data_IF_038260247789
#
_entry.id   IF_038260247789
#
_cell.length_a   1.000
_cell.length_b   1.000
_cell.length_c   1.000
_cell.angle_alpha   90.00
_cell.angle_beta   90.00
_cell.angle_gamma   90.00
#
_symmetry.space_group_name_H-M   'P 1'
#
loop_
_entity.id
_entity.type
_entity.pdbx_description
1 polymer ?
#
# COMPACT_ATOMS: atom_id res chain seq x y z
N UNK A 1 -8.84 -9.60 28.82
CA UNK A 1 -9.51 -8.61 28.38
C UNK A 1 -8.24 -7.65 27.17
N UNK A 2 -8.37 -8.05 26.19
CA UNK A 2 -7.39 -7.82 24.81
C UNK A 2 -8.41 -6.14 24.80
N UNK A 3 -6.63 -5.19 25.25
CA UNK A 3 -7.26 -4.35 25.54
C UNK A 3 -7.37 -3.77 23.93
N UNK A 4 -8.37 -2.90 23.76
CA UNK A 4 -8.40 -2.37 21.97
C UNK A 4 -7.66 -1.71 21.63
N UNK A 5 -6.40 -2.10 20.50
CA UNK A 5 -5.77 -1.24 20.15
C UNK A 5 -5.66 0.24 19.71
N UNK A 6 -5.43 0.98 20.43
CA UNK A 6 -5.77 2.23 20.10
C UNK A 6 -5.00 2.47 18.50
N UNK A 7 -6.14 3.42 17.56
CA UNK A 7 -5.38 3.12 16.57
C UNK A 7 -4.96 4.79 15.93
N UNK A 8 -4.47 5.36 15.25
CA UNK A 8 -4.43 7.26 15.01
C UNK A 8 -5.25 7.18 13.81
N UNK A 9 -5.69 7.93 13.17
CA UNK A 9 -6.19 8.31 11.73
C UNK A 9 -6.62 9.39 11.43
N UNK A 10 -5.97 9.36 10.47
CA UNK A 10 -5.45 10.73 9.22
C UNK A 10 -6.25 10.64 8.30
N UNK A 11 -7.37 11.26 8.19
CA UNK A 11 -8.36 11.86 6.96
C UNK A 11 -7.90 12.38 6.42
N UNK A 12 -7.84 12.60 5.28
CA UNK A 12 -7.35 13.41 4.21
C UNK A 12 -8.24 13.58 2.73
N UNK A 13 -8.57 14.55 2.76
CA UNK A 13 -9.25 14.25 0.86
C UNK A 13 -9.02 15.85 0.27
N UNK A 14 -8.47 16.05 -1.34
CA UNK A 14 -8.60 17.46 -2.22
C UNK A 14 -9.83 17.71 -2.24
N UNK A 15 -10.19 19.41 -1.66
CA UNK A 15 -11.50 19.79 -2.95
C UNK A 15 -10.90 20.91 -3.89
N UNK A 16 -11.39 20.58 -5.37
CA UNK A 16 -10.46 20.92 -6.29
C UNK A 16 -9.28 20.72 -6.49
N UNK A 17 -8.31 21.71 -7.01
CA UNK A 17 -7.06 21.11 -7.62
C UNK A 17 -6.24 21.45 -5.93
N UNK A 18 -6.07 22.71 -4.88
CA UNK A 18 -5.40 23.91 -4.21
C UNK A 18 -6.17 23.44 -3.05
N UNK A 19 -7.22 23.00 -2.39
CA UNK A 19 -7.37 23.08 -0.90
C UNK A 19 -7.26 21.54 -0.47
N UNK A 20 -6.80 20.95 0.26
CA UNK A 20 -6.42 19.49 1.21
C UNK A 20 -7.40 19.90 2.71
N UNK A 21 -8.52 18.88 2.35
CA UNK A 21 -9.00 19.03 4.07
C UNK A 21 -8.33 17.76 4.72
N UNK A 22 -8.35 18.20 6.04
CA UNK A 22 -7.86 16.68 6.69
C UNK A 22 -8.15 16.60 8.13
N UNK A 23 -8.37 15.80 8.78
CA UNK A 23 -8.50 15.63 10.27
C UNK A 23 -7.54 14.30 10.79
N UNK A 24 -6.66 14.36 11.87
CA UNK A 24 -6.35 13.67 12.84
C UNK A 24 -7.49 13.06 13.88
N UNK A 25 -7.79 11.41 14.12
CA UNK A 25 -8.48 11.22 15.32
C UNK A 25 -8.31 10.11 15.83
N UNK A 26 -8.39 9.65 17.24
CA UNK A 26 -8.27 8.62 17.78
C UNK A 26 -9.62 7.06 17.37
N UNK A 27 -9.08 6.47 17.03
CA UNK A 27 -10.32 4.90 16.42
C UNK A 27 -10.94 4.83 17.71
N UNK A 28 -11.87 4.87 17.48
CA UNK A 28 -13.16 4.69 18.83
C UNK A 28 -13.82 6.05 19.18
N UNK A 29 -13.45 6.81 19.04
CA UNK A 29 -13.67 8.25 19.21
C UNK A 29 -15.11 8.46 18.70
N UNK A 30 -16.40 8.95 20.01
CA UNK A 30 -17.55 8.96 19.31
C UNK A 30 -17.67 9.72 18.39
N UNK A 31 -18.50 8.53 17.16
CA UNK A 31 -19.33 9.66 15.97
C UNK A 31 -20.00 11.20 16.44
N UNK A 32 -19.45 11.72 16.92
CA UNK A 32 -20.23 13.31 16.53
C UNK A 32 -20.88 13.69 15.53
N UNK A 33 -21.47 14.24 15.58
CA UNK A 33 -22.96 14.75 14.74
C UNK A 33 -22.55 15.98 13.65
N UNK A 34 -20.86 16.34 14.09
CA UNK A 34 -19.84 17.42 14.07
C UNK A 34 -18.73 17.24 13.60
N UNK A 35 -17.74 17.02 12.13
CA UNK A 35 -16.88 16.62 12.46
C UNK A 35 -16.19 17.40 11.72
N UNK A 36 -15.13 18.76 12.15
CA UNK A 36 -14.21 19.26 12.19
C UNK A 36 -13.33 19.21 11.29
N UNK A 37 -12.96 19.71 10.20
CA UNK A 37 -11.36 19.03 9.27
C UNK A 37 -11.04 20.66 9.34
N UNK A 38 -9.49 20.25 9.73
CA UNK A 38 -8.52 21.58 8.88
C UNK A 38 -8.97 21.25 7.79
N UNK A 39 -8.65 22.83 7.22
CA UNK A 39 -8.59 23.17 5.53
C UNK A 39 -7.19 23.86 5.37
N UNK A 40 -6.43 23.49 4.13
CA UNK A 40 -5.38 24.05 3.94
C UNK A 40 -5.50 24.44 2.36
N UNK A 41 -5.10 25.72 2.08
CA UNK A 41 -4.52 25.59 1.02
C UNK A 41 -3.08 25.80 0.51
N UNK A 42 -3.02 25.24 -0.90
CA UNK A 42 -1.18 25.40 -1.20
C UNK A 42 -1.76 25.70 -2.85
N UNK A 43 -0.56 25.42 -3.43
CA UNK A 43 0.54 25.68 -5.18
C UNK A 43 0.24 24.00 -5.55
N UNK A 44 -0.54 23.87 -6.37
CA UNK A 44 -0.64 22.90 -6.66
C UNK A 44 0.46 22.28 -7.57
N UNK A 45 0.88 23.63 -8.41
CA UNK A 45 2.47 23.14 -9.29
C UNK A 45 3.67 22.72 -8.02
N UNK A 46 3.53 23.24 -6.55
CA UNK A 46 4.64 23.10 -5.82
C UNK A 46 4.33 21.75 -5.10
N UNK A 47 2.93 21.58 -5.12
CA UNK A 47 2.74 20.11 -4.79
C UNK A 47 3.57 18.84 -5.61
N UNK A 48 3.20 19.13 -6.96
CA UNK A 48 3.58 18.03 -8.06
C UNK A 48 5.06 18.17 -8.14
N UNK A 49 5.86 19.34 -8.15
CA UNK A 49 7.58 19.27 -7.86
C UNK A 49 7.81 19.00 -7.10
N UNK A 50 7.19 18.90 -5.95
CA UNK A 50 7.54 18.15 -4.36
C UNK A 50 7.55 16.69 -4.77
N UNK A 51 6.56 16.11 -5.23
CA UNK A 51 6.00 14.55 -5.51
C UNK A 51 7.33 14.24 -6.71
N UNK A 52 7.37 14.96 -7.77
CA UNK A 52 8.38 14.62 -8.90
C UNK A 52 10.01 14.38 -8.26
N UNK A 53 10.27 15.10 -6.99
CA UNK A 53 11.40 15.76 -6.54
C UNK A 53 11.59 14.33 -5.93
N UNK A 54 10.70 14.01 -5.04
CA UNK A 54 10.51 12.46 -4.22
C UNK A 54 10.96 11.59 -5.08
N UNK A 55 9.95 11.35 -5.96
CA UNK A 55 10.33 10.21 -7.29
C UNK A 55 11.64 10.11 -7.51
N UNK A 56 12.11 11.02 -8.11
CA UNK A 56 13.64 11.50 -8.86
C UNK A 56 14.80 10.73 -7.87
N UNK A 57 14.63 10.90 -6.25
CA UNK A 57 15.28 10.50 -5.32
C UNK A 57 15.61 9.53 -4.83
N UNK A 58 13.88 8.66 -4.87
CA UNK A 58 13.34 7.35 -4.73
C UNK A 58 14.33 6.39 -6.10
N UNK A 59 13.83 6.93 -7.47
CA UNK A 59 14.85 6.21 -8.11
C UNK A 59 15.91 6.35 -8.38
N UNK A 60 16.86 7.64 -7.21
CA UNK A 60 18.60 7.53 -7.65
C UNK A 60 18.99 6.59 -6.68
N UNK A 61 18.39 6.26 -5.01
CA UNK A 61 18.80 4.81 -4.44
C UNK A 61 18.83 3.90 -4.91
N UNK A 62 18.27 3.59 -6.48
CA UNK A 62 18.59 2.14 -6.38
C UNK A 62 19.57 2.33 -7.37
N UNK A 63 20.51 3.26 -7.45
CA UNK A 63 21.88 3.41 -8.30
C UNK A 63 23.14 4.10 -7.67
N UNK A 64 22.60 4.82 -6.31
CA UNK A 64 23.51 5.43 -5.85
C UNK A 64 23.99 4.49 -4.78
N UNK A 65 25.15 4.38 -4.20
CA UNK A 65 25.55 4.09 -3.26
C UNK A 65 25.87 4.84 -1.68
N UNK A 66 25.63 6.43 -2.18
CA UNK A 66 25.49 7.14 -0.96
C UNK A 66 24.24 7.45 -0.07
N UNK A 67 24.13 6.27 0.70
CA UNK A 67 22.45 6.60 1.54
C UNK A 67 22.35 7.50 1.79
N UNK A 68 23.25 8.28 2.30
CA UNK A 68 23.33 9.47 3.39
C UNK A 68 22.53 10.86 2.90
N UNK A 69 22.88 10.84 1.81
CA UNK A 69 23.11 12.27 0.65
C UNK A 69 21.27 11.88 0.45
N UNK A 70 21.17 10.53 0.20
CA UNK A 70 19.47 10.25 0.05
C UNK A 70 18.59 10.37 1.06
N UNK A 71 18.66 10.09 2.21
CA UNK A 71 18.29 10.51 3.13
C UNK A 71 17.78 11.98 3.62
N UNK A 72 19.24 12.58 3.30
CA UNK A 72 18.93 13.87 3.51
C UNK A 72 18.01 14.54 2.73
N UNK A 73 18.05 14.58 1.81
CA UNK A 73 17.03 15.00 0.56
C UNK A 73 15.38 14.27 0.40
N UNK A 74 15.16 12.95 0.90
CA UNK A 74 14.16 12.69 1.19
C UNK A 74 13.99 13.55 2.91
N UNK A 75 14.58 13.50 3.80
CA UNK A 75 13.78 14.29 4.98
C UNK A 75 13.38 15.37 4.18
N UNK A 76 14.13 16.54 3.62
CA UNK A 76 13.89 17.91 3.41
C UNK A 76 12.34 17.41 2.75
N UNK A 77 11.99 17.17 1.40
CA UNK A 77 11.55 16.77 0.63
C UNK A 77 10.15 16.44 1.71
N UNK A 78 10.11 15.23 2.72
CA UNK A 78 9.21 14.70 3.55
C UNK A 78 9.23 16.28 4.84
N UNK A 79 9.53 16.78 5.24
CA UNK A 79 9.60 18.17 5.56
C UNK A 79 8.63 19.05 5.24
N UNK A 80 9.19 19.84 3.55
CA UNK A 80 8.31 20.10 2.73
C UNK A 80 6.29 19.85 2.15
N UNK A 81 6.16 18.34 2.60
CA UNK A 81 5.35 17.80 2.51
C UNK A 81 4.52 18.11 3.61
N UNK A 82 4.86 17.99 4.82
CA UNK A 82 4.49 17.97 6.15
C UNK A 82 4.06 19.34 6.63
N UNK A 83 4.58 20.15 6.34
CA UNK A 83 4.21 21.72 6.37
C UNK A 83 3.16 22.05 4.81
N UNK A 84 3.40 21.38 3.99
CA UNK A 84 2.29 21.85 2.72
C UNK A 84 1.30 21.55 2.91
N UNK A 85 0.86 19.92 3.69
CA UNK A 85 -0.06 19.66 3.57
C UNK A 85 -0.69 19.27 4.97
N UNK A 86 -0.30 19.72 6.03
CA UNK A 86 -1.07 19.59 7.52
C UNK A 86 -0.90 21.06 7.80
N UNK A 87 -1.70 21.28 8.58
CA UNK A 87 -1.86 22.57 8.92
C UNK A 87 -1.47 22.67 10.74
N UNK A 88 -0.94 23.75 11.56
CA UNK A 88 -0.02 23.58 12.33
C UNK A 88 -0.81 23.01 13.90
N UNK A 89 -2.29 22.52 14.09
CA UNK A 89 -2.73 21.95 14.84
C UNK A 89 -2.38 20.50 14.53
N UNK A 90 -3.04 20.15 13.64
CA UNK A 90 -2.56 18.56 13.46
C UNK A 90 -1.11 18.48 13.60
N UNK A 91 -0.43 19.16 12.94
CA UNK A 91 1.64 19.46 13.63
C UNK A 91 1.69 18.82 15.02
N UNK A 92 1.01 19.93 15.32
CA UNK A 92 1.09 19.44 16.91
C UNK A 92 0.48 18.59 17.60
N UNK A 93 -0.35 17.62 17.22
CA UNK A 93 -0.57 16.58 17.56
C UNK A 93 -0.27 15.18 17.17
N UNK A 94 0.89 15.46 15.90
CA UNK A 94 1.62 14.49 15.79
C UNK A 94 2.90 14.20 17.18
N UNK A 95 3.05 15.70 17.52
CA UNK A 95 4.08 15.80 18.03
C UNK A 95 3.98 15.00 19.47
N UNK A 96 2.73 15.10 20.20
CA UNK A 96 2.49 14.71 21.17
C UNK A 96 1.92 13.03 21.29
N UNK A 97 2.69 12.12 19.95
CA UNK A 97 1.93 11.17 19.82
C UNK A 97 3.36 10.61 20.25
N UNK A 98 3.55 9.39 20.65
CA UNK A 98 4.64 8.04 21.05
C UNK A 98 4.99 7.39 19.66
N UNK A 99 3.68 7.33 18.90
CA UNK A 99 4.04 6.32 17.94
C UNK A 99 2.23 5.35 18.05
N UNK A 100 2.78 4.21 17.47
CA UNK A 100 1.49 3.44 17.55
C UNK A 100 0.99 3.09 16.15
N UNK A 101 -0.46 2.57 16.17
CA UNK A 101 -0.69 2.51 14.26
C UNK A 101 -1.36 3.91 13.77
N UNK A 102 -0.78 4.26 12.85
CA UNK A 102 -1.45 5.19 11.78
C UNK A 102 -1.90 4.68 10.63
N UNK A 103 -3.43 4.59 10.70
CA UNK A 103 -3.93 4.63 9.13
C UNK A 103 -4.20 6.29 8.32
N UNK A 104 -3.65 5.94 7.32
CA UNK A 104 -4.52 7.21 6.53
C UNK A 104 -5.71 6.65 5.57
N UNK A 105 -6.33 7.32 6.21
CA UNK A 105 -7.98 7.59 5.51
C UNK A 105 -8.42 8.73 3.96
N UNK A 106 -7.76 8.12 2.82
CA UNK A 106 -7.71 8.95 1.80
C UNK A 106 -8.67 8.28 1.13
N UNK A 107 -9.33 10.07 0.20
CA UNK A 107 -10.00 9.72 -1.22
C UNK A 107 -9.07 9.15 -2.09
N UNK A 108 -9.28 8.82 -3.08
CA UNK A 108 -8.97 9.04 -4.63
C UNK A 108 -8.01 10.13 -4.71
N UNK A 109 -8.35 11.13 -4.59
CA UNK A 109 -7.88 12.42 -4.71
C UNK A 109 -6.29 12.71 -4.07
N UNK A 110 -6.10 11.63 -3.01
CA UNK A 110 -5.04 12.03 -1.96
C UNK A 110 -4.18 10.56 -2.05
N UNK A 111 -4.62 9.45 -2.86
CA UNK A 111 -4.06 8.37 -3.06
C UNK A 111 -2.59 8.94 -3.05
N UNK A 112 -1.81 9.34 -4.77
CA UNK A 112 -1.14 9.60 -5.12
C UNK A 112 0.17 10.40 -4.42
N UNK A 113 0.04 10.81 -3.10
CA UNK A 113 0.93 11.26 -2.46
C UNK A 113 1.25 10.55 -1.41
N UNK A 114 2.74 10.31 -1.08
CA UNK A 114 3.42 9.64 0.15
C UNK A 114 3.58 9.42 1.49
N UNK A 115 2.07 9.69 1.67
CA UNK A 115 1.79 9.95 3.36
C UNK A 115 2.48 9.38 4.51
N UNK A 116 3.48 8.14 4.09
CA UNK A 116 4.54 7.57 4.51
C UNK A 116 5.55 7.86 4.98
N UNK A 117 5.94 8.73 4.08
CA UNK A 117 7.26 9.33 3.47
C UNK A 117 7.09 10.86 4.17
N UNK A 118 6.24 11.28 4.47
CA UNK A 118 6.41 12.49 5.11
C UNK A 118 6.72 12.66 6.63
N UNK A 119 7.70 13.71 6.96
CA UNK A 119 8.71 13.71 7.92
C UNK A 119 8.53 14.72 8.78
N UNK A 120 8.15 14.77 10.08
CA UNK A 120 7.35 15.35 11.05
C UNK A 120 8.15 16.46 11.46
N UNK A 121 9.48 16.88 11.07
CA UNK A 121 10.72 16.96 11.95
C UNK A 121 11.38 16.26 13.04
N UNK A 122 10.97 14.83 13.20
CA UNK A 122 12.15 14.41 14.17
C UNK A 122 12.05 13.12 13.41
N UNK A 123 10.59 12.19 12.75
CA UNK A 123 11.64 11.14 11.80
C UNK A 123 10.45 11.09 10.41
N UNK A 124 10.61 10.22 9.47
CA UNK A 124 9.10 9.74 8.58
C UNK A 124 7.80 8.90 9.28
N UNK A 125 6.52 9.16 8.69
CA UNK A 125 6.04 8.81 9.31
C UNK A 125 5.36 7.23 9.56
N UNK A 126 6.11 6.50 8.70
CA UNK A 126 6.51 5.19 8.25
C UNK A 126 7.13 4.73 9.74
N UNK A 127 8.42 4.99 9.81
CA UNK A 127 9.12 4.86 11.01
C UNK A 127 8.77 5.31 12.34
N UNK A 128 8.48 6.29 12.60
CA UNK A 128 7.29 6.24 13.58
C UNK A 128 6.35 5.97 14.08
N UNK A 129 5.16 5.36 13.19
CA UNK A 129 3.96 4.15 13.00
C UNK A 129 3.94 3.50 12.12
N UNK A 130 2.93 2.22 12.76
CA UNK A 130 3.09 0.97 11.97
C UNK A 130 1.99 1.78 11.27
N UNK A 131 1.96 2.41 9.61
CA UNK A 131 1.12 2.19 8.55
C UNK A 131 0.29 1.67 7.98
N UNK A 132 -1.03 2.43 7.77
CA UNK A 132 -1.60 1.48 6.60
C UNK A 132 -2.67 2.34 5.49
N UNK A 133 -3.19 2.33 4.99
CA UNK A 133 -4.14 3.03 3.90
C UNK A 133 -5.63 2.52 3.99
N UNK A 134 -6.95 3.34 3.74
CA UNK A 134 -7.46 2.89 3.45
C UNK A 134 -7.89 4.14 2.41
N UNK A 135 -8.50 3.33 1.57
CA UNK A 135 -8.80 4.44 0.23
C UNK A 135 -10.47 3.96 0.09
N UNK A 136 -11.24 5.44 0.22
CA UNK A 136 -12.48 5.93 0.17
C UNK A 136 -12.74 5.63 -1.33
N UNK A 137 -13.34 5.13 -2.45
CA UNK A 137 -13.86 5.01 -3.58
C UNK A 137 -15.46 4.74 -3.73
N UNK A 138 -15.97 5.31 -5.16
CA UNK A 138 -17.08 4.94 -5.53
C UNK A 138 -17.39 3.62 -6.20
N UNK A 139 -16.00 2.77 -6.49
CA UNK A 139 -15.78 1.48 -7.03
C UNK A 139 -16.32 0.41 -5.80
N UNK A 140 -17.46 -0.23 -6.26
CA UNK A 140 -18.05 -1.54 -5.73
C UNK A 140 -17.11 -2.60 -5.05
N UNK A 141 -16.35 -2.14 -4.04
CA UNK A 141 -15.47 -3.51 -3.33
C UNK A 141 -16.41 -5.08 -3.22
N UNK A 142 -15.78 -5.94 -4.01
CA UNK A 142 -16.32 -7.35 -3.85
C UNK A 142 -15.88 -8.13 -2.88
N UNK A 143 -16.24 -7.63 -1.38
CA UNK A 143 -16.10 -8.08 -0.18
C UNK A 143 -16.51 -9.47 -0.38
N UNK A 144 -15.82 -10.17 -0.46
CA UNK A 144 -16.36 -11.88 -0.09
C UNK A 144 -15.87 -12.02 1.37
N UNK A 145 -16.46 -12.01 2.42
CA UNK A 145 -16.19 -12.29 3.01
C UNK A 145 -15.64 -13.42 3.59
N UNK A 146 -14.30 -14.15 3.77
CA UNK A 146 -13.94 -15.71 4.09
C UNK A 146 -13.65 -15.17 5.73
N UNK A 147 -14.49 -16.67 6.06
CA UNK A 147 -14.41 -16.65 7.66
C UNK A 147 -12.34 -17.06 7.81
N UNK A 148 -12.18 -16.72 9.12
CA UNK A 148 -10.55 -17.09 9.59
C UNK A 148 -10.48 -18.60 9.40
N UNK A 149 -9.72 -18.98 8.10
CA UNK A 149 -9.14 -20.50 8.50
C UNK A 149 -8.93 -21.53 9.61
N UNK A 150 -9.24 -22.27 10.51
CA UNK A 150 -8.92 -23.06 11.26
C UNK A 150 -8.04 -23.84 11.38
N UNK A 151 -7.41 -24.03 10.23
CA UNK A 151 -6.51 -24.54 9.85
C UNK A 151 -4.97 -23.55 9.49
N UNK A 152 -4.07 -24.10 9.34
CA UNK A 152 -2.86 -23.53 8.67
C UNK A 152 -3.19 -22.14 7.71
N UNK A 153 -2.79 -21.02 7.74
CA UNK A 153 -2.40 -20.09 6.96
C UNK A 153 -1.62 -20.82 5.65
N UNK A 154 -2.84 -20.99 4.83
CA UNK A 154 -1.71 -21.15 2.97
C UNK A 154 -1.29 -19.85 2.41
N UNK A 155 -0.12 -19.83 2.09
CA UNK A 155 0.50 -19.28 1.43
C UNK A 155 1.38 -19.35 -0.11
N UNK A 156 0.72 -18.56 -0.94
CA UNK A 156 1.66 -19.15 -2.05
C UNK A 156 2.77 -17.85 -2.53
N UNK A 157 3.60 -18.63 -2.60
CA UNK A 157 5.01 -17.42 -3.01
C UNK A 157 5.02 -17.62 -4.90
N UNK A 158 5.00 -16.77 -5.93
CA UNK A 158 4.94 -16.06 -6.59
C UNK A 158 6.39 -15.52 -7.01
N UNK A 159 7.39 -15.97 -7.86
CA UNK A 159 8.91 -15.53 -8.26
C UNK A 159 8.92 -15.44 -9.29
N UNK A 160 9.64 -14.52 -10.27
CA UNK A 160 10.41 -14.45 -11.28
C UNK A 160 9.66 -15.43 -12.35
N UNK A 161 8.10 -14.92 -12.44
CA UNK A 161 7.42 -15.67 -13.40
C UNK A 161 8.14 -15.50 -15.05
N UNK A 162 8.76 -14.32 -15.58
CA UNK A 162 9.22 -14.24 -16.62
C UNK A 162 10.27 -14.81 -17.03
N UNK A 163 11.03 -15.31 -15.95
CA UNK A 163 12.40 -16.04 -16.11
C UNK A 163 13.74 -14.87 -16.14
N UNK A 164 13.28 -14.05 -16.29
CA UNK A 164 14.49 -12.97 -16.43
C UNK A 164 15.15 -11.76 -15.15
N UNK A 165 13.95 -12.68 -14.22
CA UNK A 165 14.52 -11.48 -12.69
C UNK A 165 15.27 -12.39 -11.55
N UNK A 166 16.10 -13.05 -11.36
CA UNK A 166 17.14 -13.60 -10.68
C UNK A 166 17.06 -13.42 -9.26
N UNK A 167 16.79 -11.97 -9.12
CA UNK A 167 16.70 -11.19 -7.51
C UNK A 167 15.51 -11.81 -7.42
N UNK A 168 14.61 -12.08 -7.63
CA UNK A 168 13.01 -12.38 -7.60
C UNK A 168 12.83 -13.36 -7.39
N UNK A 169 13.47 -14.55 -8.07
CA UNK A 169 13.83 -16.20 -7.02
C UNK A 169 14.53 -15.86 -6.54
N UNK A 170 15.82 -15.06 -5.95
CA UNK A 170 16.34 -15.02 -4.53
C UNK A 170 15.18 -14.83 -3.52
N UNK A 171 14.82 -14.04 -3.29
CA UNK A 171 13.74 -13.78 -2.47
C UNK A 171 13.03 -14.23 -2.26
N UNK A 172 12.40 -14.95 -3.64
CA UNK A 172 11.21 -16.66 -2.83
C UNK A 172 12.10 -17.56 -1.59
N UNK A 173 13.85 -17.49 -2.23
CA UNK A 173 14.18 -18.46 -1.72
C UNK A 173 14.85 -18.68 -0.18
N UNK A 174 14.73 -17.22 -0.18
CA UNK A 174 14.51 -16.77 1.11
C UNK A 174 13.37 -16.80 2.08
N UNK A 175 12.20 -16.45 1.65
CA UNK A 175 11.33 -16.27 2.22
C UNK A 175 10.86 -17.88 2.54
N UNK A 176 10.93 -18.47 1.35
CA UNK A 176 10.58 -19.64 2.13
C UNK A 176 11.72 -20.41 3.04
N UNK A 177 13.02 -19.91 3.43
CA UNK A 177 13.61 -20.56 4.20
C UNK A 177 13.56 -20.28 5.46
N UNK A 178 12.83 -18.58 5.50
CA UNK A 178 12.80 -17.83 6.74
C UNK A 178 11.42 -18.38 7.40
N UNK A 179 10.46 -18.89 6.59
CA UNK A 179 9.34 -19.59 6.75
C UNK A 179 8.91 -21.09 6.95
N UNK A 180 10.17 -21.35 6.46
CA UNK A 180 10.00 -23.36 6.43
C UNK A 180 9.72 -23.80 8.19
N UNK A 181 10.41 -22.46 9.29
CA UNK A 181 10.10 -23.10 10.47
C UNK A 181 8.78 -22.44 11.30
N UNK A 182 7.63 -22.14 10.59
CA UNK A 182 6.78 -21.39 11.52
C UNK A 182 5.72 -22.69 11.10
N UNK A 183 5.14 -23.33 12.34
CA UNK A 183 4.42 -24.64 11.90
C UNK A 183 3.05 -24.08 11.74
N UNK A 184 2.33 -23.04 11.91
CA UNK A 184 1.13 -22.32 11.69
C UNK A 184 1.01 -21.89 9.90
N UNK A 185 2.07 -21.67 9.09
CA UNK A 185 2.10 -21.26 8.02
C UNK A 185 2.52 -22.25 6.85
N UNK A 186 1.66 -23.05 5.44
CA UNK A 186 1.77 -23.55 5.02
C UNK A 186 1.98 -23.01 3.47
N UNK A 187 3.53 -23.15 2.90
CA UNK A 187 3.77 -22.49 1.75
C UNK A 187 4.26 -23.25 0.61
N UNK A 188 3.53 -23.08 -0.56
CA UNK A 188 3.81 -23.14 -1.72
C UNK A 188 4.48 -22.17 -2.30
N UNK A 189 5.35 -22.39 -3.43
CA UNK A 189 6.49 -21.62 -4.07
C UNK A 189 6.57 -22.31 -5.41
N UNK A 190 6.53 -21.42 -6.46
CA UNK A 190 6.27 -21.10 -7.91
C UNK A 190 7.09 -20.52 -8.59
N UNK A 191 8.18 -20.65 -8.76
CA UNK A 191 9.17 -19.77 -9.65
C UNK A 191 9.42 -20.29 -11.01
N UNK A 192 8.95 -19.44 -12.01
CA UNK A 192 9.31 -19.33 -13.40
C UNK A 192 8.07 -19.84 -13.73
N UNK A 193 7.61 -19.57 -15.56
CA UNK A 193 6.83 -20.12 -16.11
C UNK A 193 5.13 -20.17 -15.89
N UNK A 194 4.84 -19.10 -14.79
CA UNK A 194 3.57 -19.07 -14.16
C UNK A 194 2.88 -18.51 -15.51
N UNK A 195 1.97 -19.07 -15.91
CA UNK A 195 0.56 -18.40 -16.78
C UNK A 195 -0.53 -17.76 -16.07
N UNK A 196 -1.49 -16.92 -16.70
CA UNK A 196 -2.88 -16.40 -16.32
C UNK A 196 -3.70 -17.61 -16.10
N UNK A 197 -4.13 -18.36 -16.59
CA UNK A 197 -4.49 -19.82 -16.50
C UNK A 197 -4.22 -20.33 -15.04
N UNK A 198 -2.84 -20.60 -14.82
CA UNK A 198 -2.55 -20.84 -13.43
C UNK A 198 -2.87 -20.41 -12.33
N UNK A 199 -2.41 -18.71 -12.55
CA UNK A 199 -2.49 -18.06 -10.94
C UNK A 199 -3.85 -18.02 -11.31
N UNK A 200 -4.63 -18.16 -12.23
CA UNK A 200 -6.41 -17.80 -12.06
C UNK A 200 -6.85 -18.86 -11.50
N UNK A 201 -6.40 -20.31 -11.00
CA UNK A 201 -6.69 -21.43 -10.34
C UNK A 201 -6.07 -21.08 -8.87
N UNK A 202 -4.82 -20.58 -8.98
CA UNK A 202 -4.19 -20.43 -7.30
C UNK A 202 -4.80 -19.07 -6.77
N UNK A 203 -5.01 -18.43 -7.17
CA UNK A 203 -5.64 -17.04 -6.45
C UNK A 203 -6.95 -17.47 -5.23
N UNK A 204 -7.84 -18.85 -5.59
CA UNK A 204 -9.13 -18.96 -4.93
C UNK A 204 -8.25 -19.81 -3.33
N UNK A 205 -7.55 -20.77 -3.69
CA UNK A 205 -6.90 -21.96 -3.03
C UNK A 205 -5.72 -21.47 -1.78
N UNK A 206 -5.43 -20.32 -2.01
CA UNK A 206 -4.07 -19.31 -0.94
C UNK A 206 -5.22 -18.25 0.15
N UNK A 207 -4.92 -18.36 1.39
CA UNK A 207 -5.00 -17.07 2.02
C UNK A 207 -4.10 -15.98 2.24
N UNK A 208 -2.63 -16.30 1.72
CA UNK A 208 -2.19 -15.20 0.93
C UNK A 208 -1.15 -15.47 -0.24
N UNK A 209 -0.82 -13.81 -0.92
CA UNK A 209 0.07 -14.04 -2.20
C UNK A 209 1.19 -13.56 -1.80
N UNK A 210 2.34 -13.97 -2.18
CA UNK A 210 3.53 -13.07 -2.52
C UNK A 210 3.95 -12.53 -3.96
N UNK A 211 3.81 -11.71 -4.83
CA UNK A 211 4.60 -11.89 -6.00
C UNK A 211 5.83 -11.24 -6.15
N UNK A 212 6.69 -11.42 -6.43
CA UNK A 212 7.62 -10.94 -7.02
C UNK A 212 8.21 -11.03 -7.87
N UNK A 213 8.04 -10.09 -9.34
CA UNK A 213 8.35 -10.04 -10.63
C UNK A 213 8.24 -8.58 -11.46
N UNK A 214 7.39 -8.95 -12.69
CA UNK A 214 7.85 -7.36 -13.27
C UNK A 214 6.06 -6.79 -13.03
N UNK A 215 6.13 -5.91 -13.16
CA UNK A 215 4.67 -4.94 -13.56
C UNK A 215 4.45 -3.95 -14.82
N UNK A 216 3.98 -3.82 -14.96
CA UNK A 216 3.27 -2.97 -16.05
C UNK A 216 2.03 -2.34 -16.01
N UNK A 217 1.93 -1.03 -16.45
CA UNK A 217 0.43 -0.29 -16.19
C UNK A 217 -0.20 0.29 -17.54
N UNK A 218 0.85 0.23 -18.34
CA UNK A 218 -0.24 0.84 -19.79
C UNK A 218 -1.12 0.81 -20.04
N UNK A 219 -1.90 -0.79 -20.05
CA UNK A 219 -3.86 -0.72 -19.93
C UNK A 219 -4.23 -0.62 -18.72
N UNK A 220 -3.39 0.03 -17.70
CA UNK A 220 -3.78 -0.10 -15.91
C UNK A 220 -3.18 -1.15 -15.93
N UNK A 221 -2.76 -1.71 -14.02
CA UNK A 221 -2.13 -2.02 -13.08
C UNK A 221 -1.98 -3.65 -13.87
N UNK A 222 -0.87 -4.55 -13.96
CA UNK A 222 -0.65 -5.54 -14.57
C UNK A 222 0.29 -6.33 -13.30
N UNK A 223 0.34 -7.63 -13.46
CA UNK A 223 1.34 -8.73 -13.15
C UNK A 223 1.88 -9.20 -14.27
N UNK A 224 3.34 -9.00 -14.97
CA UNK A 224 3.75 -9.93 -15.79
C UNK A 224 3.42 -11.51 -15.78
N UNK A 225 3.10 -11.94 -16.58
CA UNK A 225 3.58 -13.68 -16.45
C UNK A 225 4.26 -14.24 -17.53
N UNK A 226 4.29 -15.38 -17.51
CA UNK A 226 5.03 -16.08 -18.83
C UNK A 226 4.12 -15.73 -20.32
N UNK A 227 3.32 -15.99 -20.16
CA UNK A 227 2.37 -15.56 -21.43
C UNK A 227 1.51 -14.15 -21.25
N UNK A 228 2.28 -13.02 -20.74
CA UNK A 228 2.08 -11.26 -20.84
C UNK A 228 1.29 -11.16 -19.51
N UNK A 229 0.46 -9.91 -19.70
CA UNK A 229 -0.15 -9.28 -18.00
C UNK A 229 -1.23 -9.72 -17.73
N UNK A 230 -1.10 -10.04 -16.68
CA UNK A 230 -2.45 -10.63 -16.08
C UNK A 230 -2.95 -8.84 -15.00
N UNK A 231 -3.75 -8.57 -16.30
CA UNK A 231 -5.02 -7.35 -15.44
C UNK A 231 -5.41 -7.01 -14.42
N UNK A 232 -5.27 -5.97 -13.34
CA UNK A 232 -6.24 -6.07 -12.31
C UNK A 232 -7.94 -6.54 -12.87
N UNK A 233 -8.42 -5.27 -13.76
CA UNK A 233 -9.89 -6.60 -14.62
C UNK A 233 -9.93 -7.82 -14.60
N UNK A 234 -8.62 -8.39 -14.93
CA UNK A 234 -9.20 -10.24 -14.70
C UNK A 234 -9.44 -10.33 -13.04
N UNK A 235 -8.78 -10.29 -12.11
CA UNK A 235 -8.86 -10.12 -11.10
C UNK A 235 -10.33 -10.17 -10.54
N UNK A 236 -10.90 -8.65 -10.54
CA UNK A 236 -12.51 -8.13 -10.65
C UNK A 236 -13.21 -9.18 -11.33
N UNK A 237 -13.00 -9.39 -12.65
CA UNK A 237 -13.85 -10.83 -13.18
C UNK A 237 -13.92 -11.94 -12.56
N UNK A 238 -13.20 -12.62 -12.18
CA UNK A 238 -12.83 -13.79 -11.31
C UNK A 238 -13.52 -13.45 -10.19
N UNK A 239 -13.25 -12.67 -9.50
CA UNK A 239 -14.00 -12.13 -8.02
C UNK A 239 -15.99 -11.94 -8.26
N UNK A 240 -15.90 -11.23 -8.96
CA UNK A 240 -17.95 -11.40 -9.88
C UNK A 240 -18.27 -12.36 -10.59
N UNK A 241 -17.09 -13.69 -10.50
CA UNK A 241 -17.84 -14.86 -10.85
C UNK A 241 -18.08 -16.41 -9.89
N UNK A 242 -17.92 -15.04 -8.70
CA UNK A 242 -17.81 -16.20 -7.32
C UNK A 242 -16.46 -16.95 -7.34
N UNK A 243 -15.24 -16.73 -7.26
CA UNK A 243 -14.03 -16.99 -7.57
C UNK A 243 -13.40 -16.43 -6.24
N UNK A 244 -13.01 -17.11 -5.30
CA UNK A 244 -12.90 -16.28 -3.81
C UNK A 244 -10.93 -15.89 -3.97
N UNK A 245 -10.23 -15.02 -3.37
CA UNK A 245 -9.42 -14.25 -3.80
C UNK A 245 -8.37 -14.12 -2.41
N UNK A 246 -7.03 -14.33 -2.48
CA UNK A 246 -6.63 -13.77 -1.83
C UNK A 246 -6.83 -13.59 -0.65
N UNK A 247 -6.84 -13.38 0.84
CA UNK A 247 -6.75 -12.09 1.81
C UNK A 247 -6.19 -11.29 1.88
N UNK A 248 -4.59 -11.89 1.75
CA UNK A 248 -3.49 -11.11 1.80
C UNK A 248 -2.77 -10.89 0.60
N UNK A 249 -1.90 -9.66 0.04
CA UNK A 249 -1.35 -9.84 -1.36
C UNK A 249 0.09 -8.85 -0.43
N UNK A 250 1.07 -9.22 -0.51
CA UNK A 250 2.23 -9.28 -1.16
C UNK A 250 2.07 -9.10 -2.13
N UNK A 251 2.79 -7.58 -2.66
CA UNK A 251 3.07 -7.68 -3.89
C UNK A 251 4.40 -6.52 -4.05
N UNK A 252 5.52 -7.34 -4.34
CA UNK A 252 6.91 -6.86 -4.94
C UNK A 252 7.26 -6.79 -6.16
N UNK A 253 6.26 -5.54 -6.96
CA UNK A 253 6.36 -5.76 -8.61
C UNK A 253 6.37 -4.25 -8.37
N UNK A 254 7.64 -3.99 -9.71
CA UNK A 254 7.70 -2.74 -10.13
C UNK A 254 6.96 -1.74 -10.64
N UNK A 255 5.77 -0.60 -10.35
CA UNK A 255 4.99 -0.23 -11.68
C UNK A 255 6.28 0.59 -12.28
N UNK A 256 6.05 0.08 -13.80
CA UNK A 256 6.60 0.91 -15.01
C UNK A 256 6.73 2.27 -14.49
N UNK A 257 8.13 2.92 -14.73
CA UNK A 257 8.42 4.28 -15.24
C UNK A 257 8.44 4.28 -16.65
N UNK A 258 7.27 5.16 -16.83
CA UNK A 258 7.62 5.66 -18.87
C UNK A 258 6.90 7.34 -18.73
N UNK A 259 7.67 7.74 -19.44
CA UNK A 259 7.99 9.61 -19.94
C UNK A 259 6.90 9.86 -21.10
N UNK A 260 5.58 10.29 -20.42
CA UNK A 260 5.02 11.31 -21.03
C UNK A 260 4.57 12.26 -21.07
N UNK A 261 3.99 13.31 -21.49
CA UNK A 261 3.51 14.72 -21.27
C UNK A 261 2.16 14.80 -20.93
N UNK A 262 1.27 14.90 -19.64
CA UNK A 262 -0.13 15.20 -19.90
C UNK A 262 -0.94 14.08 -19.94
N UNK A 263 -1.17 12.71 -19.24
CA UNK A 263 -2.46 12.48 -18.63
C UNK A 263 -2.37 11.87 -17.24
N UNK A 264 -2.90 12.19 -16.67
CA UNK A 264 -3.96 11.54 -15.26
C UNK A 264 -2.66 10.71 -14.30
N UNK A 265 -2.36 11.75 -13.32
CA UNK A 265 -1.80 11.48 -12.09
C UNK A 265 -2.16 10.22 -11.01
N UNK A 266 -1.93 9.06 -11.42
CA UNK A 266 -2.66 7.74 -10.52
C UNK A 266 -0.90 7.15 -10.48
N UNK A 267 -0.11 8.02 -9.43
CA UNK A 267 1.39 7.54 -9.54
C UNK A 267 1.79 7.27 -8.49
N UNK A 268 1.50 6.03 -7.67
CA UNK A 268 2.03 5.99 -6.03
C UNK A 268 3.18 5.05 -6.05
N UNK A 269 3.92 6.08 -5.22
CA UNK A 269 5.16 4.98 -5.04
C UNK A 269 4.96 3.93 -4.40
N UNK A 270 6.16 3.24 -4.44
CA UNK A 270 6.20 1.73 -3.46
C UNK A 270 5.65 1.48 -2.54
N UNK A 271 5.17 1.36 -2.29
CA UNK A 271 4.10 0.69 -0.70
C UNK A 271 4.14 -0.52 -0.61
N UNK A 272 4.52 -0.95 0.41
CA UNK A 272 4.14 -2.34 0.85
C UNK A 272 2.63 -2.04 1.39
N UNK A 273 2.08 -2.15 0.80
CA UNK A 273 0.79 -1.86 1.08
C UNK A 273 -0.20 -2.34 -0.29
N UNK A 274 -1.26 -3.03 -0.48
CA UNK A 274 -2.18 -3.10 -1.45
C UNK A 274 -2.82 -1.95 -2.26
N UNK A 275 -2.30 -2.29 -3.88
CA UNK A 275 -2.28 -1.60 -4.70
C UNK A 275 -3.57 -1.06 -4.76
N UNK A 276 -4.12 0.17 -5.04
CA UNK A 276 -5.34 0.75 -5.17
C UNK A 276 -6.45 0.10 -6.26
N UNK A 277 -6.17 -1.04 -6.95
CA UNK A 277 -6.84 -1.54 -7.93
C UNK A 277 -6.98 -3.39 -7.28
N UNK A 278 -5.95 -3.62 -6.13
CA UNK A 278 -6.09 -4.93 -5.78
C UNK A 278 -6.65 -4.12 -3.96
N UNK A 279 -7.84 -4.27 -3.98
CA UNK A 279 -8.31 -3.88 -2.62
C UNK A 279 -8.98 -5.27 -2.36
N UNK A 280 -8.03 -5.78 -1.30
CA UNK A 280 -8.36 -7.22 -0.66
C UNK A 280 -8.31 -6.73 0.55
N UNK A 281 -9.29 -6.75 1.51
CA UNK A 281 -9.57 -6.47 2.71
C UNK A 281 -8.11 -6.59 3.67
N UNK A 282 -7.99 -5.68 4.11
CA UNK A 282 -6.68 -5.77 5.66
C UNK A 282 -7.83 -5.81 6.73
N UNK A 283 -7.78 -7.38 7.13
CA UNK A 283 -8.45 -7.61 8.45
C UNK A 283 -7.60 -7.29 9.47
N UNK A 284 -8.52 -6.10 10.25
CA UNK A 284 -8.35 -6.16 11.54
C UNK A 284 -8.78 -6.72 12.65
N UNK A 285 -7.49 -7.34 13.30
CA UNK A 285 -8.23 -8.51 14.26
C UNK A 285 -8.64 -7.99 15.32
N UNK A 286 -10.23 -8.85 15.10
CA UNK A 286 -11.09 -8.10 16.36
C UNK A 286 -11.93 -9.50 16.90
N UNK A 287 -11.05 -10.54 17.42
CA UNK A 287 -11.64 -11.58 17.97
C UNK A 287 -12.60 -11.76 18.66
N UNK A 288 -13.92 -12.23 17.83
CA UNK A 288 -14.62 -13.08 18.58
C UNK A 288 -14.30 -14.25 19.72
N UNK A 289 -14.83 -13.87 21.02
CA UNK A 289 -14.93 -15.32 21.73
C UNK A 289 -16.21 -16.15 21.60
N UNK A 290 -15.35 -16.98 21.08
CA UNK A 290 -16.64 -18.30 21.19
C UNK A 290 -16.46 -19.05 22.34
N UNK A 291 -18.11 -18.85 23.20
CA UNK A 291 -18.45 -19.44 24.15
C UNK A 291 -18.29 -20.93 24.39
#
# INVERSE_FOLDING_TARGET
>A
MAQAVQRLVLEASLRGESEIRSRLAESGCAVSTFVSYSKRHFDPAELGSLLEDLQKTLSLSNRVSDASTIETNLKALGSRLFDLLLNEETRWRFEQQAGGFLVFDLDETCVHIPWELVHDGTDFLCRRFATGRIVRTTQEALAVERPRPDRKASLIVVSNPTGDLPAASEEGAELLDKLASEPRIQVEWFNGGLTKIDLAKLLGEFDALHYSGHGEDNDGPAWVLSDGPFQAEMLHTLTRQGRAAPRLVFNNACQGMEKGPGDQIHKTAASVGLMPSFKLDAVTTSGRMAT
#
